data_IF_850458677520
#
_entry.id   IF_850458677520
#
_cell.length_a   1.000
_cell.length_b   1.000
_cell.length_c   1.000
_cell.angle_alpha   90.00
_cell.angle_beta   90.00
_cell.angle_gamma   90.00
#
_symmetry.space_group_name_H-M   'P 1'
#
loop_
_entity.id
_entity.type
_entity.pdbx_description
1 polymer ?
#
# COMPACT_ATOMS: atom_id res chain seq x y z
N UNK A 1 -5.25 7.77 -4.90
CA UNK A 1 -6.74 7.13 -3.90
C UNK A 1 -7.13 8.34 -3.16
N UNK A 2 -6.82 9.54 -2.59
CA UNK A 2 -7.08 10.10 -1.58
C UNK A 2 -7.95 11.93 -2.86
N UNK A 3 -6.60 11.72 -3.51
CA UNK A 3 -7.11 13.22 -4.43
C UNK A 3 -8.47 12.56 -5.40
N UNK A 4 -8.17 11.59 -5.97
CA UNK A 4 -9.55 11.02 -6.83
C UNK A 4 -11.15 11.08 -5.74
N UNK A 5 -11.27 11.25 -4.71
CA UNK A 5 -12.29 11.10 -3.63
C UNK A 5 -12.46 9.45 -3.69
N UNK A 6 -11.39 8.30 -3.89
CA UNK A 6 -11.96 6.85 -4.21
C UNK A 6 -11.18 6.85 -2.53
N UNK A 7 -12.47 6.30 -1.44
CA UNK A 7 -12.29 5.61 -0.15
C UNK A 7 -11.48 4.66 0.34
N UNK A 8 -9.79 4.96 -0.25
CA UNK A 8 -8.84 3.79 -0.07
C UNK A 8 -7.90 4.13 0.30
N UNK A 9 -7.40 4.58 1.59
CA UNK A 9 -6.31 5.28 2.34
C UNK A 9 -6.07 5.49 3.54
N UNK A 10 -5.03 5.55 3.77
CA UNK A 10 -4.77 4.43 5.73
C UNK A 10 -3.49 5.68 6.02
N UNK A 11 -3.86 5.47 7.50
CA UNK A 11 -2.75 6.16 8.39
C UNK A 11 -1.36 5.17 8.74
N UNK A 12 -0.32 4.90 8.61
CA UNK A 12 0.80 3.71 8.46
C UNK A 12 1.77 4.65 9.86
N UNK A 13 2.16 3.93 11.09
CA UNK A 13 2.68 4.19 11.51
C UNK A 13 3.99 3.24 11.94
N UNK A 14 4.84 3.16 12.06
CA UNK A 14 5.86 1.80 12.75
C UNK A 14 6.40 2.75 14.13
N UNK A 15 7.04 1.81 14.86
CA UNK A 15 8.10 2.52 16.06
C UNK A 15 9.57 1.18 15.47
N UNK A 16 10.49 1.79 14.96
CA UNK A 16 11.97 1.29 15.37
C UNK A 16 12.43 1.39 16.22
N UNK A 17 12.73 0.41 16.84
CA UNK A 17 14.09 0.49 17.57
C UNK A 17 15.02 -0.69 17.95
N UNK A 18 16.50 0.14 17.67
CA UNK A 18 17.70 -0.92 17.38
C UNK A 18 17.78 -1.38 15.75
N UNK A 19 17.42 -1.07 15.17
CA UNK A 19 16.88 -1.31 13.69
C UNK A 19 16.00 -2.43 13.62
N UNK A 20 14.50 -2.38 14.70
CA UNK A 20 14.27 -3.41 15.06
C UNK A 20 12.66 -3.13 14.72
N UNK A 21 11.81 -3.26 13.87
CA UNK A 21 9.78 -2.67 14.06
C UNK A 21 9.57 -3.07 15.11
N UNK A 22 8.97 -2.25 16.29
CA UNK A 22 8.52 -3.00 17.90
C UNK A 22 7.06 -2.42 18.07
N UNK A 23 6.42 -1.80 17.10
CA UNK A 23 5.15 -1.44 17.27
C UNK A 23 4.86 -0.78 16.15
N UNK A 24 3.54 -1.79 15.43
CA UNK A 24 2.82 -0.79 13.91
C UNK A 24 1.41 -0.50 14.61
N UNK A 25 1.05 0.91 13.82
CA UNK A 25 -0.32 0.88 14.06
C UNK A 25 -0.80 0.96 12.05
N UNK A 26 -1.97 0.73 12.05
CA UNK A 26 -2.60 1.10 10.01
C UNK A 26 -4.05 1.63 10.80
N UNK A 27 -4.52 2.42 10.06
CA UNK A 27 -5.86 2.55 10.41
C UNK A 27 -6.66 3.42 9.34
N UNK A 28 -7.71 2.53 8.83
CA UNK A 28 -8.72 2.83 7.92
C UNK A 28 -9.34 3.73 8.44
N UNK A 29 -9.68 4.92 8.31
CA UNK A 29 -10.80 5.81 8.48
C UNK A 29 -11.94 5.90 7.48
N UNK A 30 -12.11 5.24 6.21
CA UNK A 30 -13.08 4.96 5.63
C UNK A 30 -13.91 3.29 6.70
N UNK A 31 -13.19 2.85 6.71
CA UNK A 31 -13.72 1.40 7.77
C UNK A 31 -13.99 1.18 9.27
N UNK A 32 -13.26 2.46 9.29
CA UNK A 32 -13.19 2.27 11.33
C UNK A 32 -12.28 1.40 11.57
N UNK A 33 -11.32 0.69 11.00
CA UNK A 33 -10.51 -0.54 11.35
C UNK A 33 -9.04 -0.03 11.73
N UNK A 34 -8.89 -0.38 13.26
CA UNK A 34 -7.70 -0.38 13.47
C UNK A 34 -7.01 -1.30 13.66
N UNK A 35 -5.60 -1.81 12.79
CA UNK A 35 -5.04 -2.73 12.92
C UNK A 35 -3.87 -2.28 14.00
N UNK A 36 -3.27 -2.95 14.75
CA UNK A 36 -2.07 -3.21 15.61
C UNK A 36 -1.42 -4.09 15.68
N UNK A 37 0.23 -4.18 15.50
CA UNK A 37 0.62 -5.07 16.24
C UNK A 37 1.67 -4.83 17.26
N UNK A 38 2.55 -5.52 18.62
CA UNK A 38 3.38 -5.03 19.02
C UNK A 38 4.50 -6.57 19.28
N UNK A 39 5.75 -6.34 18.68
CA UNK A 39 6.21 -7.42 18.75
C UNK A 39 6.44 -8.40 19.76
N UNK A 40 5.96 -9.86 19.49
CA UNK A 40 5.79 -10.61 20.44
C UNK A 40 4.96 -11.13 21.15
N UNK A 41 3.87 -10.28 20.76
CA UNK A 41 2.02 -9.85 21.01
C UNK A 41 1.10 -9.99 20.30
N UNK A 42 1.78 -10.49 19.26
CA UNK A 42 0.46 -10.50 17.73
C UNK A 42 -0.12 -9.09 17.76
N UNK A 43 -0.89 -9.71 16.43
CA UNK A 43 -2.03 -8.51 15.55
C UNK A 43 -2.90 -8.93 16.00
N UNK A 44 -3.83 -7.34 16.19
CA UNK A 44 -5.36 -6.81 16.48
C UNK A 44 -5.90 -6.11 14.82
N UNK A 45 -7.03 -6.60 14.72
CA UNK A 45 -7.96 -5.63 14.32
C UNK A 45 -9.39 -4.97 15.13
N UNK A 46 -9.50 -4.31 15.81
CA UNK A 46 -10.14 -3.37 16.47
C UNK A 46 -10.55 -4.20 18.09
N UNK A 47 -9.47 -4.26 18.57
CA UNK A 47 -8.68 -5.62 19.91
C UNK A 47 -9.13 -6.71 19.46
N UNK A 48 -9.80 -7.19 18.52
CA UNK A 48 -9.94 -8.58 17.90
C UNK A 48 -8.16 -9.57 17.42
N UNK A 49 -8.02 -10.30 18.22
CA UNK A 49 -6.60 -10.94 17.38
C UNK A 49 -7.00 -11.86 16.06
N UNK A 50 -6.33 -11.19 15.33
CA UNK A 50 -6.09 -11.78 13.71
C UNK A 50 -5.21 -12.85 13.52
N UNK A 51 -4.83 -13.20 12.35
CA UNK A 51 -4.56 -14.10 11.67
C UNK A 51 -4.04 -14.10 10.24
N UNK A 52 -3.14 -14.58 9.51
CA UNK A 52 -2.57 -14.51 8.34
C UNK A 52 -4.25 -15.92 7.85
N UNK A 53 -4.55 -16.25 6.04
CA UNK A 53 -4.62 -16.93 5.90
C UNK A 53 -4.20 -18.43 6.13
N UNK A 54 -4.99 -19.26 6.03
CA UNK A 54 -4.39 -20.75 6.00
C UNK A 54 -4.60 -21.53 4.42
N UNK A 55 -4.95 -20.40 3.28
CA UNK A 55 -4.82 -20.97 2.06
C UNK A 55 -3.46 -21.41 1.86
N UNK A 56 -3.45 -22.24 1.25
CA UNK A 56 -2.22 -23.22 0.83
C UNK A 56 -1.91 -23.09 -0.97
N UNK A 57 -2.80 -23.29 -1.69
CA UNK A 57 -2.42 -23.54 -3.28
C UNK A 57 -3.26 -22.08 -3.99
N UNK A 58 -2.36 -21.67 -5.15
CA UNK A 58 -2.56 -20.09 -6.13
C UNK A 58 -4.03 -20.50 -6.27
N UNK A 59 -4.84 -21.32 -6.99
CA UNK A 59 -6.05 -21.67 -7.57
C UNK A 59 -6.85 -20.83 -6.39
N UNK A 60 -7.88 -19.75 -6.62
CA UNK A 60 -8.71 -19.51 -6.06
C UNK A 60 -8.07 -18.26 -4.78
N UNK A 61 -6.64 -18.33 -4.78
CA UNK A 61 -5.93 -17.54 -4.03
C UNK A 61 -6.18 -15.84 -4.21
N UNK A 62 -6.68 -14.90 -3.49
CA UNK A 62 -6.84 -13.31 -3.57
C UNK A 62 -5.35 -12.74 -3.17
N UNK A 63 -4.76 -12.80 -4.35
CA UNK A 63 -3.36 -11.90 -4.29
C UNK A 63 -3.51 -9.98 -4.27
N UNK A 64 -3.00 -9.49 -3.65
CA UNK A 64 -2.68 -8.33 -3.83
C UNK A 64 -1.54 -7.66 -3.98
N UNK A 65 -1.33 -6.45 -5.33
CA UNK A 65 -0.14 -6.14 -5.39
C UNK A 65 -0.49 -4.84 -6.28
N UNK A 66 0.89 -3.83 -6.49
CA UNK A 66 0.98 -2.61 -6.95
C UNK A 66 0.98 -2.77 -8.62
N UNK A 67 0.89 -1.74 -9.49
CA UNK A 67 1.27 -1.97 -11.05
C UNK A 67 2.75 -0.80 -10.94
N UNK A 68 3.44 -1.05 -12.02
CA UNK A 68 4.67 -0.01 -12.32
C UNK A 68 4.01 0.77 -13.16
N UNK A 69 3.70 1.84 -12.30
CA UNK A 69 3.46 2.99 -13.10
C UNK A 69 4.18 4.49 -13.46
N UNK A 70 5.67 3.91 -12.43
CA UNK A 70 6.97 5.02 -12.64
C UNK A 70 7.43 4.84 -13.74
N UNK A 71 7.69 5.89 -14.65
CA UNK A 71 8.68 5.41 -15.85
C UNK A 71 10.00 5.06 -15.46
N UNK A 72 10.39 3.63 -15.97
CA UNK A 72 11.54 3.29 -15.66
C UNK A 72 11.23 2.08 -14.68
N UNK A 73 10.26 1.48 -14.41
CA UNK A 73 9.88 0.30 -14.05
C UNK A 73 9.52 -0.79 -15.07
N UNK A 74 10.14 -1.96 -14.96
CA UNK A 74 9.87 -3.20 -16.11
C UNK A 74 8.81 -3.52 -15.91
N UNK A 75 7.98 -2.93 -16.79
CA UNK A 75 6.29 -3.37 -17.07
C UNK A 75 6.45 -4.86 -17.42
N UNK A 76 7.45 -5.43 -18.40
CA UNK A 76 7.41 -6.62 -19.59
C UNK A 76 7.97 -7.35 -18.62
N UNK A 77 8.48 -7.43 -16.77
CA UNK A 77 9.20 -7.88 -16.06
C UNK A 77 7.82 -8.36 -15.17
N UNK A 78 7.19 -7.51 -14.45
CA UNK A 78 6.05 -7.83 -14.27
C UNK A 78 4.80 -8.27 -14.65
N UNK A 79 4.30 -7.95 -15.64
CA UNK A 79 3.77 -8.98 -16.63
C UNK A 79 4.40 -10.38 -16.84
N UNK A 80 5.06 -10.78 -16.94
CA UNK A 80 5.93 -11.92 -17.00
C UNK A 80 5.38 -12.28 -15.56
N UNK A 81 5.55 -12.07 -14.91
CA UNK A 81 5.21 -12.99 -13.38
C UNK A 81 3.69 -12.50 -13.20
N UNK A 82 2.81 -12.23 -13.51
CA UNK A 82 1.66 -11.65 -13.61
C UNK A 82 1.14 -13.03 -14.10
N UNK A 83 1.08 -13.21 -15.55
CA UNK A 83 0.71 -14.39 -16.31
C UNK A 83 0.75 -15.45 -15.60
N UNK A 84 1.79 -16.19 -15.06
CA UNK A 84 1.58 -17.52 -15.04
C UNK A 84 1.23 -17.57 -13.26
N UNK A 85 1.23 -16.55 -12.59
CA UNK A 85 0.07 -16.38 -11.47
C UNK A 85 -1.90 -16.47 -12.01
N UNK A 86 -2.01 -15.90 -13.00
CA UNK A 86 -3.48 -15.85 -13.61
C UNK A 86 -3.72 -16.97 -13.62
N UNK A 87 -2.62 -17.67 -14.78
CA UNK A 87 -2.82 -18.93 -15.27
C UNK A 87 -3.06 -20.40 -14.62
N UNK A 88 -2.42 -20.15 -13.01
CA UNK A 88 -2.50 -21.15 -12.07
C UNK A 88 -3.96 -20.71 -11.30
N UNK A 89 -4.61 -19.94 -11.65
CA UNK A 89 -6.05 -19.40 -10.86
C UNK A 89 -6.15 -18.66 -9.72
N UNK A 90 -4.86 -17.44 -9.73
CA UNK A 90 -4.79 -16.79 -8.82
C UNK A 90 -5.45 -15.59 -8.85
N UNK A 91 -6.37 -14.72 -8.22
CA UNK A 91 -7.30 -13.82 -8.04
C UNK A 91 -6.42 -12.53 -7.85
N UNK A 92 -6.48 -11.67 -8.39
CA UNK A 92 -5.24 -10.23 -8.48
C UNK A 92 -6.17 -9.03 -7.68
N UNK A 93 -5.92 -8.27 -7.12
CA UNK A 93 -6.20 -7.12 -6.44
C UNK A 93 -5.64 -5.58 -6.59
N UNK A 94 -5.47 -4.71 -7.13
CA UNK A 94 -4.98 -3.73 -7.19
C UNK A 94 -5.74 -2.60 -6.36
N UNK A 95 -5.40 -2.59 -5.47
CA UNK A 95 -6.09 -1.30 -4.53
C UNK A 95 -5.49 0.19 -4.51
N UNK A 96 -3.69 -0.20 -4.83
CA UNK A 96 -3.43 0.97 -4.74
C UNK A 96 -3.15 1.61 -2.80
N UNK A 97 -3.05 0.66 -2.18
CA UNK A 97 -2.71 1.02 -0.78
C UNK A 97 -1.90 -0.31 -0.15
N UNK A 98 -0.43 -0.20 -0.48
CA UNK A 98 0.08 -1.12 0.15
C UNK A 98 0.06 -1.45 1.66
N UNK A 99 0.21 -0.48 2.45
CA UNK A 99 0.03 -0.90 3.94
C UNK A 99 -1.30 -1.55 4.22
N UNK A 100 -2.60 -1.01 3.48
CA UNK A 100 -3.62 -1.64 4.01
C UNK A 100 -3.82 -3.21 3.10
N UNK A 101 -3.18 -3.13 1.62
CA UNK A 101 -3.00 -4.37 1.08
C UNK A 101 -2.17 -5.44 2.49
N UNK A 102 -1.21 -4.79 3.07
CA UNK A 102 -0.63 -5.69 3.87
C UNK A 102 -1.20 -6.25 5.58
N UNK A 103 -2.17 -5.34 5.62
CA UNK A 103 -2.82 -5.07 6.75
C UNK A 103 -4.29 -6.28 6.57
N UNK A 104 -4.32 -6.71 5.17
CA UNK A 104 -5.43 -7.58 4.73
C UNK A 104 -4.75 -9.11 4.90
N UNK A 105 -3.66 -8.84 4.33
CA UNK A 105 -2.66 -10.16 4.51
C UNK A 105 -2.87 -10.78 5.96
N UNK A 106 -2.78 -9.71 6.45
CA UNK A 106 -2.25 -10.27 8.50
C UNK A 106 -3.51 -10.54 8.69
N UNK A 107 -4.90 -10.20 8.08
CA UNK A 107 -6.25 -10.57 8.20
C UNK A 107 -6.97 -11.91 7.66
N UNK A 108 -6.13 -12.06 6.66
CA UNK A 108 -6.31 -13.11 5.91
C UNK A 108 -7.45 -12.97 5.08
N UNK A 109 -7.83 -11.82 4.66
CA UNK A 109 -8.54 -11.17 3.56
C UNK A 109 -7.75 -11.23 2.15
N UNK A 110 -6.70 -11.03 2.18
CA UNK A 110 -5.80 -11.09 1.39
C UNK A 110 -4.60 -12.63 1.73
N UNK A 111 -4.48 -13.59 0.77
CA UNK A 111 -3.88 -14.67 0.99
C UNK A 111 -2.16 -14.39 1.13
N UNK A 112 -2.07 -13.74 0.21
CA UNK A 112 -0.63 -12.88 -0.32
C UNK A 112 -0.56 -11.49 -0.85
N UNK A 113 0.13 -10.93 -0.26
CA UNK A 113 0.56 -9.25 -1.14
C UNK A 113 2.17 -9.36 -1.78
N UNK A 114 2.24 -8.61 -2.98
CA UNK A 114 3.55 -8.45 -4.23
C UNK A 114 3.76 -6.84 -4.25
N UNK A 115 5.00 -6.37 -4.28
CA UNK A 115 5.01 -5.01 -5.03
C UNK A 115 6.36 -4.24 -5.29
N UNK A 116 6.41 -3.70 -6.50
CA UNK A 116 8.06 -3.22 -6.60
C UNK A 116 7.93 -1.65 -6.17
N UNK A 117 8.83 -1.29 -5.79
CA UNK A 117 9.03 0.65 -5.96
C UNK A 117 8.59 1.14 -4.25
N UNK A 118 8.22 0.28 -3.62
CA UNK A 118 7.55 0.48 -2.17
C UNK A 118 8.82 1.39 -1.11
N UNK A 119 8.14 2.26 -0.34
CA UNK A 119 9.14 3.06 0.88
C UNK A 119 8.72 2.11 2.22
N UNK A 120 9.73 2.77 2.99
CA UNK A 120 9.78 2.29 4.42
C UNK A 120 8.06 2.35 5.43
N UNK A 121 7.87 3.56 5.01
CA UNK A 121 6.66 4.17 5.38
C UNK A 121 5.65 3.55 4.61
N UNK A 122 5.22 2.36 3.84
CA UNK A 122 4.33 2.11 3.33
C UNK A 122 3.95 0.41 3.87
N UNK A 123 5.86 0.06 3.79
CA UNK A 123 5.53 -1.34 4.45
C UNK A 123 6.02 -1.62 6.11
N UNK A 124 6.74 -1.20 6.53
CA UNK A 124 7.18 -1.15 7.70
C UNK A 124 6.32 -1.37 9.13
N UNK A 125 4.85 -1.04 9.39
CA UNK A 125 3.85 -1.21 9.91
C UNK A 125 3.01 -2.47 9.46
N UNK A 126 2.78 -2.72 8.57
CA UNK A 126 1.89 -3.54 7.58
C UNK A 126 3.06 -5.22 7.91
N UNK A 127 4.48 -5.48 7.51
CA UNK A 127 5.39 -6.32 7.83
C UNK A 127 5.37 -6.57 9.40
N UNK A 128 5.33 -6.14 10.41
CA UNK A 128 5.07 -6.06 11.63
C UNK A 128 3.54 -6.81 11.73
N UNK A 129 2.36 -6.26 11.70
CA UNK A 129 1.24 -6.79 11.47
C UNK A 129 1.29 -8.29 10.68
N UNK A 130 2.03 -8.53 9.38
CA UNK A 130 1.77 -10.15 8.67
C UNK A 130 2.59 -11.13 9.83
N UNK A 131 3.60 -10.37 10.31
CA UNK A 131 4.47 -11.19 11.17
C UNK A 131 4.44 -11.70 12.30
N UNK A 132 3.29 -10.74 13.22
CA UNK A 132 2.28 -10.83 14.32
C UNK A 132 1.23 -11.77 13.99
N UNK A 133 0.76 -11.69 12.98
CA UNK A 133 -0.33 -12.61 12.74
C UNK A 133 -0.49 -13.81 11.95
N UNK A 134 0.95 -14.28 12.33
CA UNK A 134 1.96 -15.22 11.84
C UNK A 134 1.79 -15.79 10.74
N UNK A 135 2.03 -14.93 9.51
CA UNK A 135 2.52 -14.56 7.79
C UNK A 135 4.00 -14.63 8.18
N UNK A 136 4.89 -14.40 7.00
CA UNK A 136 6.34 -14.38 6.43
C UNK A 136 6.07 -13.04 5.76
N UNK A 137 7.11 -12.52 5.72
CA UNK A 137 7.54 -11.01 5.16
C UNK A 137 8.79 -11.14 4.48
N UNK A 138 9.02 -10.84 3.52
CA UNK A 138 10.85 -10.64 2.59
C UNK A 138 10.54 -9.62 1.04
N UNK A 139 11.80 -9.51 0.98
CA UNK A 139 11.61 -9.58 -0.60
C UNK A 139 12.05 -10.79 -1.53
N UNK A 140 12.00 -10.22 -3.14
CA UNK A 140 11.68 -11.11 -4.07
C UNK A 140 12.55 -12.37 -4.05
N UNK A 141 13.51 -12.51 -3.22
CA UNK A 141 14.84 -13.40 -2.51
C UNK A 141 14.18 -14.20 -1.64
N UNK A 142 13.62 -13.53 -0.72
CA UNK A 142 13.00 -14.26 0.11
C UNK A 142 14.11 -13.66 1.21
N UNK A 143 14.39 -12.76 1.16
CA UNK A 143 15.51 -12.14 2.08
C UNK A 143 15.20 -11.06 3.13
N UNK A 144 15.62 -10.56 4.00
CA UNK A 144 14.54 -9.66 4.73
C UNK A 144 15.26 -8.29 4.58
N UNK A 145 15.53 -7.59 2.81
CA UNK A 145 15.93 -6.29 3.17
C UNK A 145 14.90 -5.90 2.48
N UNK A 146 13.49 -5.82 2.64
CA UNK A 146 12.33 -5.58 1.61
C UNK A 146 11.92 -3.57 2.45
N UNK A 147 12.58 -3.74 3.77
CA UNK A 147 12.30 -1.88 3.94
C UNK A 147 13.39 -1.33 3.24
N UNK A 148 14.34 -1.48 2.66
CA UNK A 148 15.40 -0.63 2.19
C UNK A 148 15.30 -0.90 0.51
N UNK A 149 15.23 -2.06 0.19
CA UNK A 149 15.34 -2.38 -1.34
C UNK A 149 14.05 -2.13 -2.12
N UNK A 150 12.85 -1.91 -1.41
CA UNK A 150 11.46 -1.68 -1.85
C UNK A 150 10.93 -2.64 -2.89
N UNK A 151 11.30 -3.73 -2.74
CA UNK A 151 10.38 -5.06 -3.10
C UNK A 151 9.96 -5.47 -2.08
N UNK A 152 8.17 -6.10 -1.91
CA UNK A 152 7.72 -6.47 -0.67
C UNK A 152 6.94 -7.83 -1.09
N UNK A 153 7.50 -9.06 -0.72
CA UNK A 153 6.72 -10.33 -0.83
C UNK A 153 5.89 -9.87 0.54
N UNK A 154 5.11 -10.80 1.05
CA UNK A 154 4.13 -10.96 2.22
C UNK A 154 2.63 -12.11 1.94
N UNK A 155 2.88 -12.89 2.92
CA UNK A 155 1.70 -14.17 2.86
C UNK A 155 2.05 -15.11 3.86
N UNK A 156 0.86 -15.99 3.47
CA UNK A 156 1.26 -17.10 4.28
C UNK A 156 2.31 -18.16 4.32
N UNK A 157 3.30 -18.52 5.24
CA UNK A 157 4.40 -19.52 5.07
C UNK A 157 3.89 -20.56 3.78
N UNK A 158 3.01 -21.00 3.46
CA UNK A 158 3.31 -22.09 2.17
C UNK A 158 3.00 -21.38 1.15
N UNK A 159 2.50 -20.01 0.61
CA UNK A 159 2.00 -19.34 -0.24
C UNK A 159 3.58 -18.07 -0.26
N UNK A 160 4.01 -18.07 0.52
CA UNK A 160 5.64 -17.34 0.20
C UNK A 160 6.51 -18.16 -0.02
N UNK A 161 6.63 -19.11 0.26
CA UNK A 161 7.33 -20.46 -0.57
C UNK A 161 6.77 -21.06 -2.00
N UNK A 162 6.09 -20.77 -2.20
CA UNK A 162 5.40 -20.81 -3.55
C UNK A 162 5.91 -19.45 -4.46
N UNK A 163 5.31 -18.35 -3.86
CA UNK A 163 6.02 -17.10 -4.59
C UNK A 163 7.28 -16.47 -5.08
N UNK A 164 8.14 -16.98 -3.89
CA UNK A 164 9.39 -16.68 -4.29
C UNK A 164 9.86 -17.14 -5.27
N UNK A 165 9.93 -18.52 -5.71
CA UNK A 165 10.75 -19.01 -7.06
C UNK A 165 10.00 -17.97 -8.17
N UNK A 166 8.58 -18.13 -7.95
CA UNK A 166 8.07 -17.28 -9.43
C UNK A 166 8.46 -16.13 -9.46
N UNK A 167 9.15 -15.38 -8.77
CA UNK A 167 9.32 -13.70 -8.37
C UNK A 167 10.55 -13.66 -8.64
N UNK A 168 11.59 -14.57 -8.01
CA UNK A 168 12.73 -14.26 -8.19
C UNK A 168 13.91 -14.36 -9.62
N UNK A 169 13.12 -15.20 -10.40
CA UNK A 169 14.16 -14.89 -11.63
C UNK A 169 13.19 -13.93 -12.23
N UNK A 170 12.41 -13.43 -11.92
CA UNK A 170 12.08 -12.15 -12.82
C UNK A 170 12.32 -10.44 -12.50
N UNK A 171 12.26 -10.73 -10.91
CA UNK A 171 11.98 -9.67 -10.13
C UNK A 171 13.24 -9.43 -8.92
N UNK A 172 13.93 -10.75 -8.79
CA UNK A 172 15.13 -10.89 -7.88
C UNK A 172 16.09 -9.75 -7.95
N UNK A 173 16.96 -10.02 -7.61
CA UNK A 173 17.75 -8.55 -6.75
C UNK A 173 18.73 -8.46 -7.97
N UNK A 174 18.81 -9.09 -9.12
CA UNK A 174 19.31 -8.45 -9.90
C UNK A 174 18.39 -7.69 -11.48
N UNK A 175 17.40 -7.21 -10.99
CA UNK A 175 16.83 -6.19 -11.27
C UNK A 175 16.94 -5.00 -10.46
N UNK A 176 17.77 -3.93 -10.40
CA UNK A 176 17.70 -2.58 -9.97
C UNK A 176 16.82 -2.32 -10.68
N UNK A 177 15.80 -1.32 -10.22
CA UNK A 177 15.45 -0.60 -10.72
C UNK A 177 16.14 0.93 -10.99
N UNK A 178 16.34 1.13 -12.51
CA UNK A 178 17.79 2.25 -12.67
C UNK A 178 16.91 3.39 -11.69
N UNK A 179 18.06 3.74 -11.53
CA UNK A 179 17.84 4.87 -10.23
C UNK A 179 17.57 5.88 -11.05
N UNK A 180 16.76 6.72 -10.45
CA UNK A 180 15.63 7.82 -11.16
C UNK A 180 16.92 8.82 -11.46
N UNK A 181 17.27 8.69 -12.74
CA UNK A 181 18.05 9.94 -13.42
C UNK A 181 17.61 11.20 -12.61
N UNK A 182 18.51 11.87 -11.85
CA UNK A 182 18.23 12.98 -11.11
C UNK A 182 17.77 14.49 -12.30
N UNK A 183 16.72 14.24 -12.92
CA UNK A 183 15.92 15.43 -13.37
C UNK A 183 16.05 16.75 -12.36
N UNK A 184 17.13 17.52 -12.57
CA UNK A 184 16.68 18.66 -12.28
C UNK A 184 15.86 19.75 -13.33
N UNK A 185 14.67 19.38 -12.46
CA UNK A 185 13.06 20.00 -12.84
C UNK A 185 12.90 21.15 -11.97
N UNK A 186 13.45 21.93 -11.87
CA UNK A 186 13.14 23.28 -10.71
C UNK A 186 11.25 23.26 -10.35
N UNK A 187 10.95 22.94 -9.23
CA UNK A 187 9.34 22.84 -9.46
C UNK A 187 8.71 24.31 -9.99
N UNK A 188 7.93 24.15 -10.90
CA UNK A 188 7.09 25.29 -12.00
C UNK A 188 6.20 25.94 -10.74
N UNK A 189 6.59 27.18 -10.85
CA UNK A 189 6.19 28.38 -9.92
C UNK A 189 4.59 27.76 -9.95
N UNK A 190 4.38 28.07 -8.14
CA UNK A 190 2.38 27.52 -7.93
C UNK A 190 1.92 28.74 -8.69
N UNK A 191 0.97 28.18 -9.46
CA UNK A 191 0.13 29.45 -9.85
C UNK A 191 -0.80 30.03 -8.84
N UNK A 192 -0.54 31.13 -8.29
CA UNK A 192 -0.79 31.42 -6.97
C UNK A 192 -2.89 31.58 -7.83
N UNK A 193 -3.63 30.57 -7.05
CA UNK A 193 -4.94 31.09 -7.91
C UNK A 193 -5.60 32.13 -7.02
N UNK A 194 -5.29 33.72 -7.44
CA UNK A 194 -6.33 34.57 -7.25
C UNK A 194 -7.45 34.66 -6.47
N UNK A 195 -7.78 34.76 -5.45
CA UNK A 195 -9.08 35.05 -5.14
C UNK A 195 -9.63 35.77 -5.41
N UNK A 196 -10.83 35.44 -6.17
CA UNK A 196 -11.95 36.52 -7.10
C UNK A 196 -12.76 37.28 -5.59
N UNK A 197 -12.54 38.55 -5.40
CA UNK A 197 -13.03 39.30 -4.50
C UNK A 197 -14.28 39.42 -4.94
N UNK A 198 -15.26 38.87 -4.30
CA UNK A 198 -17.14 38.69 -4.78
C UNK A 198 -17.15 40.49 -4.42
N UNK A 199 -17.14 40.73 -5.41
CA UNK A 199 -17.59 42.39 -5.91
C UNK A 199 -19.43 42.39 -4.68
N UNK A 200 -19.82 43.66 -4.19
CA UNK A 200 -20.52 43.90 -3.26
C UNK A 200 -21.83 44.10 -4.17
N UNK A 201 -23.03 43.53 -3.90
CA UNK A 201 -23.96 43.91 -4.73
C UNK A 201 -24.42 45.64 -4.13
N UNK A 202 -25.40 46.23 -5.19
CA UNK A 202 -25.38 47.35 -4.42
C UNK A 202 -27.06 47.33 -4.31
N UNK A 203 -26.56 48.25 -3.06
CA UNK A 203 -28.14 48.69 -2.21
C UNK A 203 -29.07 48.58 -3.04
N UNK A 204 -30.31 48.29 -2.96
CA UNK A 204 -31.50 49.29 -3.77
C UNK A 204 -31.92 49.79 -2.65
N UNK A 205 -32.39 51.21 -3.73
CA UNK A 205 -33.06 52.48 -2.05
C UNK A 205 -34.53 52.23 -2.28
N UNK A 206 -34.51 52.65 -1.16
CA UNK A 206 -35.87 52.41 -0.61
C UNK A 206 -36.88 53.31 -1.50
N UNK A 207 -37.95 53.01 -1.90
CA UNK A 207 -38.72 54.20 -2.77
C UNK A 207 -40.17 54.46 -1.50
N UNK A 208 -39.87 55.24 -1.43
CA UNK A 208 -41.33 55.95 -0.22
C UNK A 208 -42.49 55.86 -1.77
N UNK A 209 -43.79 55.31 -1.06
CA UNK A 209 -45.11 55.75 -2.13
C UNK A 209 -45.98 55.77 -1.00
N UNK A 210 -46.21 57.10 -0.49
CA UNK A 210 -47.03 57.76 -0.21
C UNK A 210 -48.60 57.53 -1.13
N UNK A 211 -49.85 57.36 -0.36
CA UNK A 211 -51.42 57.63 -0.98
C UNK A 211 -52.26 56.42 -0.92
N UNK A 212 -53.10 56.26 0.02
CA UNK A 212 -54.78 56.35 -0.24
C UNK A 212 -54.99 55.45 0.67
#
# INVERSE_FOLDING_TARGET
NFIHGLPHYCISIALMERGVITQALIFDPNRNELFTATRGRGAFLNDRRIRASKRFRLEDSLLGTGFPFRRHQDEDAYLTVLRPLVDKGAIMRRSGSAALDLAYVATGRFDAFFELGLKPWDVAAGSLLVTEAGGLVGDFDGEANYLDGGQMLAGNPKLFSILVPLLQPVLGSGVQPAAPAATDAAPAPRRQLRARSRAAAPERGAAEDDRH
#
